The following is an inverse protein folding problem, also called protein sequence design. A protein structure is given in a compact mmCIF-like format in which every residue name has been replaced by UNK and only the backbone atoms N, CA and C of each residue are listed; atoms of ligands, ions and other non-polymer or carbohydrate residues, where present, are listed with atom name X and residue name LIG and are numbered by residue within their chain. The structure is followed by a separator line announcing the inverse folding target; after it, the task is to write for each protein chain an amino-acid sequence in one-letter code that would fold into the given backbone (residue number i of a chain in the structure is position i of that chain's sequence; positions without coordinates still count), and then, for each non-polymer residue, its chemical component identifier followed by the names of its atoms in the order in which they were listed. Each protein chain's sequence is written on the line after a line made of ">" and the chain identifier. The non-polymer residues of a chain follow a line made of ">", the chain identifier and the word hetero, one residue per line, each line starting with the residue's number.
data_IF_649414351258
#
_entry.id   IF_649414351258
#
_cell.length_a   1.000
_cell.length_b   1.000
_cell.length_c   1.000
_cell.angle_alpha   90.00
_cell.angle_beta   90.00
_cell.angle_gamma   90.00
#
_symmetry.space_group_name_H-M   'P 1'
#
loop_
_entity.id
_entity.type
_entity.pdbx_description
1 polymer ?
#
# COMPACT_ATOMS: atom_id res chain seq x y z
N UNK A 1 -5.69 15.48 0.17
CA UNK A 1 -6.20 14.06 0.16
C UNK A 1 -6.81 13.72 -1.38
N UNK A 2 -7.56 14.36 -2.08
CA UNK A 2 -7.85 13.62 -3.20
C UNK A 2 -6.95 12.66 -4.10
N UNK A 3 -6.01 13.19 -4.72
CA UNK A 3 -4.79 12.58 -5.27
C UNK A 3 -4.13 11.28 -4.86
N UNK A 4 -3.84 11.19 -3.31
CA UNK A 4 -3.69 9.76 -2.45
C UNK A 4 -5.27 9.20 -2.88
N UNK A 5 -6.18 9.39 -2.14
CA UNK A 5 -7.11 8.86 -2.29
C UNK A 5 -8.21 8.78 -2.42
N UNK A 6 -8.55 9.46 -4.26
CA UNK A 6 -9.04 9.52 -5.49
C UNK A 6 -10.10 10.35 -5.18
N UNK A 7 -11.14 10.78 -4.06
CA UNK A 7 -12.04 11.59 -3.97
C UNK A 7 -12.30 12.23 -2.78
N UNK A 8 -12.68 13.64 -2.39
CA UNK A 8 -13.05 13.84 -0.92
C UNK A 8 -14.26 12.65 -0.51
N UNK A 9 -15.12 11.87 -0.52
CA UNK A 9 -15.95 11.03 -0.19
C UNK A 9 -15.45 10.20 0.14
N UNK A 10 -13.95 9.42 -0.27
CA UNK A 10 -12.74 8.20 -0.02
C UNK A 10 -12.29 8.88 1.33
N UNK A 11 -11.76 9.90 1.26
CA UNK A 11 -11.19 10.70 2.68
C UNK A 11 -12.04 10.41 3.17
N UNK A 12 -13.20 11.39 3.34
CA UNK A 12 -14.60 11.06 4.43
C UNK A 12 -14.57 9.89 5.23
N UNK A 13 -14.59 8.62 4.61
CA UNK A 13 -14.92 7.61 4.61
C UNK A 13 -13.68 6.33 5.15
N UNK A 14 -12.53 6.44 4.96
CA UNK A 14 -11.38 6.63 5.38
C UNK A 14 -11.43 7.03 7.44
N UNK A 15 -11.40 8.42 7.06
CA UNK A 15 -11.24 8.70 8.37
C UNK A 15 -12.60 8.31 9.61
N UNK A 16 -14.06 8.31 8.84
CA UNK A 16 -14.95 7.81 9.56
C UNK A 16 -14.29 6.22 9.93
N UNK A 17 -14.29 5.38 9.20
CA UNK A 17 -14.03 3.97 9.33
C UNK A 17 -12.68 3.51 10.08
N UNK A 18 -11.54 4.48 9.92
CA UNK A 18 -10.37 4.02 10.43
C UNK A 18 -9.19 4.68 11.43
N UNK A 19 -9.74 6.51 10.65
CA UNK A 19 -9.04 7.73 11.75
C UNK A 19 -9.46 7.78 13.13
N UNK A 20 -11.28 7.40 12.83
CA UNK A 20 -11.43 7.75 14.20
C UNK A 20 -11.01 7.10 15.39
N UNK A 21 -10.45 5.64 14.95
CA UNK A 21 -9.45 4.67 16.08
C UNK A 21 -7.97 5.24 16.37
N UNK A 22 -7.48 6.21 15.63
CA UNK A 22 -6.14 6.26 15.75
C UNK A 22 -5.53 7.47 17.31
N UNK A 23 -6.68 8.03 17.68
CA UNK A 23 -6.43 8.62 18.32
C UNK A 23 -5.86 10.17 18.29
N UNK A 24 -5.92 10.48 17.33
CA UNK A 24 -5.31 11.79 16.54
C UNK A 24 -6.82 12.96 16.03
N UNK A 25 -6.45 14.37 15.57
CA UNK A 25 -7.32 15.14 15.51
C UNK A 25 -7.42 14.57 14.23
N UNK A 26 -8.74 14.58 13.23
CA UNK A 26 -8.92 14.61 11.97
C UNK A 26 -7.62 15.43 11.07
N UNK A 27 -7.00 16.64 11.15
CA UNK A 27 -5.75 17.02 10.58
C UNK A 27 -4.81 16.52 10.79
N UNK A 28 -4.63 16.29 12.16
CA UNK A 28 -2.98 15.20 12.04
C UNK A 28 -3.11 13.55 11.38
N UNK A 29 -4.55 13.06 11.47
CA UNK A 29 -4.81 11.93 11.25
C UNK A 29 -4.21 12.27 9.42
N UNK A 30 -4.64 13.14 8.33
CA UNK A 30 -4.09 13.02 7.13
C UNK A 30 -2.99 13.96 7.18
N UNK A 31 -2.90 14.51 7.84
CA UNK A 31 -0.94 14.89 7.77
C UNK A 31 0.04 13.50 7.76
N UNK A 32 -0.35 12.84 8.52
CA UNK A 32 0.33 11.72 9.07
C UNK A 32 0.23 10.96 7.75
N UNK A 33 -1.14 10.20 7.73
CA UNK A 33 -1.10 9.78 6.00
C UNK A 33 -0.58 9.87 4.71
N UNK A 34 -0.96 11.53 5.14
CA UNK A 34 0.24 12.28 3.98
C UNK A 34 1.88 11.68 3.53
N UNK A 35 2.38 11.93 4.71
CA UNK A 35 3.85 11.65 5.30
C UNK A 35 3.82 10.18 5.17
N UNK A 36 3.49 9.58 5.32
CA UNK A 36 3.69 7.63 5.09
C UNK A 36 3.72 7.35 3.73
N UNK A 37 2.38 8.12 3.11
CA UNK A 37 2.31 7.72 1.48
C UNK A 37 3.33 8.23 0.52
N UNK A 38 4.21 9.27 1.10
CA UNK A 38 5.26 10.49 0.32
C UNK A 38 6.55 9.56 0.58
N UNK A 39 6.45 8.82 2.02
CA UNK A 39 7.86 8.15 2.40
C UNK A 39 8.58 7.09 1.59
N UNK A 40 7.07 6.77 0.83
CA UNK A 40 7.30 5.32 -0.13
C UNK A 40 7.37 5.62 -1.40
N UNK A 41 8.64 4.95 -2.18
CA UNK A 41 8.84 5.40 -3.82
C UNK A 41 7.41 4.22 -4.52
N UNK A 42 6.88 4.63 -5.18
CA UNK A 42 6.05 3.80 -5.75
C UNK A 42 6.85 3.03 -6.61
N UNK A 43 7.02 1.58 -7.07
CA UNK A 43 8.27 0.81 -7.97
C UNK A 43 7.54 1.04 -9.38
N UNK A 44 8.57 1.19 -10.58
CA UNK A 44 8.08 1.86 -11.65
C UNK A 44 7.26 0.33 -12.70
N UNK A 45 7.03 -0.57 -12.04
CA UNK A 45 5.78 -1.75 -12.34
C UNK A 45 4.75 -1.47 -11.86
N UNK A 46 4.63 -0.04 -11.37
CA UNK A 46 3.28 0.28 -11.36
C UNK A 46 2.77 1.81 -12.30
N UNK A 47 3.94 2.16 -12.94
CA UNK A 47 3.83 3.33 -13.34
C UNK A 47 3.51 3.56 -14.74
N UNK A 48 3.39 2.97 -15.33
CA UNK A 48 3.06 3.03 -17.15
C UNK A 48 1.96 2.41 -17.17
N UNK A 49 1.50 1.96 -18.21
CA UNK A 49 -0.17 1.27 -18.59
C UNK A 49 0.38 -0.57 -18.71
N UNK A 50 -0.71 -0.95 -17.58
CA UNK A 50 -0.30 -2.36 -16.99
C UNK A 50 -0.87 -3.32 -17.82
N UNK A 51 -1.65 -3.09 -18.30
CA UNK A 51 -2.79 -3.72 -19.04
C UNK A 51 -1.55 -4.56 -20.19
N UNK A 52 -1.78 -5.85 -19.75
CA UNK A 52 -1.09 -7.19 -20.46
C UNK A 52 0.17 -7.59 -19.68
N UNK A 53 1.12 -6.81 -18.88
CA UNK A 53 2.05 -7.55 -17.94
C UNK A 53 1.20 -8.54 -17.19
N UNK A 54 1.77 -9.99 -16.67
CA UNK A 54 1.77 -10.82 -15.88
C UNK A 54 3.08 -10.65 -14.83
N UNK A 55 3.19 -10.60 -13.59
CA UNK A 55 4.27 -10.61 -13.01
C UNK A 55 4.39 -11.54 -11.55
N UNK A 56 5.27 -12.04 -11.27
CA UNK A 56 5.29 -12.88 -10.07
C UNK A 56 5.08 -11.66 -8.59
N UNK A 57 4.14 -11.64 -7.44
CA UNK A 57 4.09 -11.22 -6.44
C UNK A 57 5.23 -10.53 -5.98
N UNK A 58 6.46 -11.65 -5.72
CA UNK A 58 7.60 -11.80 -5.38
C UNK A 58 8.23 -10.70 -6.02
N UNK A 59 8.33 -10.58 -7.13
CA UNK A 59 9.25 -9.71 -8.27
C UNK A 59 8.46 -8.33 -7.54
N UNK A 60 7.29 -7.69 -7.31
CA UNK A 60 6.74 -6.56 -7.25
C UNK A 60 7.05 -6.39 -5.40
N UNK A 61 7.34 -7.51 -4.52
CA UNK A 61 8.19 -7.04 -3.63
C UNK A 61 9.27 -6.62 -3.69
N UNK A 62 10.31 -7.05 -4.14
CA UNK A 62 11.44 -7.41 -4.84
C UNK A 62 11.50 -5.79 -4.86
N UNK A 63 11.18 -5.41 -5.97
CA UNK A 63 10.82 -4.05 -6.79
C UNK A 63 10.25 -3.30 -5.77
N UNK A 64 9.84 -3.35 -4.77
CA UNK A 64 9.34 -2.19 -3.55
C UNK A 64 10.72 -2.09 -2.73
N UNK A 65 11.16 -3.07 -2.28
CA UNK A 65 12.31 -3.31 -1.49
C UNK A 65 13.99 -2.50 -1.81
N UNK A 66 13.70 -2.65 -3.32
CA UNK A 66 14.98 -2.52 -4.09
C UNK A 66 14.90 -0.49 -4.37
N UNK A 67 13.79 -0.41 -4.17
CA UNK A 67 13.00 1.15 -4.30
C UNK A 67 13.18 2.10 -2.94
N UNK A 68 13.14 0.83 -1.84
CA UNK A 68 12.53 1.43 -0.44
C UNK A 68 13.36 0.80 0.21
N UNK A 69 14.93 1.26 0.92
CA UNK A 69 15.46 0.81 1.70
C UNK A 69 15.47 0.44 2.94
N UNK A 70 14.79 1.33 3.64
CA UNK A 70 14.30 1.35 5.00
C UNK A 70 12.97 0.13 5.38
N UNK A 71 12.74 -0.24 4.17
CA UNK A 71 11.89 -1.66 4.02
C UNK A 71 12.28 -3.28 4.37
N UNK A 72 11.83 -3.43 4.87
CA UNK A 72 12.22 -5.53 4.53
C UNK A 72 11.07 -6.31 4.59
N UNK A 73 11.00 -7.81 3.89
CA UNK A 73 9.84 -8.08 3.68
C UNK A 73 9.10 -8.65 5.03
N UNK A 74 9.32 -8.32 5.60
CA UNK A 74 8.48 -8.64 6.47
C UNK A 74 7.32 -7.08 7.47
N UNK A 75 7.71 -6.30 6.75
CA UNK A 75 6.91 -4.87 6.79
C UNK A 75 6.21 -4.71 5.48
N UNK A 76 5.73 -5.24 4.84
CA UNK A 76 5.17 -5.00 3.48
C UNK A 76 4.55 -6.87 3.16
N UNK A 77 3.26 -6.41 2.70
CA UNK A 77 2.23 -7.40 1.90
C UNK A 77 1.68 -7.30 0.80
N UNK A 78 1.88 -7.41 -0.50
CA UNK A 78 1.11 -7.70 -1.60
C UNK A 78 -0.14 -9.04 -1.48
N UNK A 79 -1.21 -8.15 -1.75
CA UNK A 79 -2.53 -8.90 -1.68
C UNK A 79 -3.18 -8.79 -3.09
N UNK A 80 -3.69 -9.86 -3.66
CA UNK A 80 -4.33 -10.45 -5.01
C UNK A 80 -5.94 -10.83 -4.80
N UNK A 81 -6.28 -10.59 -5.84
CA UNK A 81 -7.62 -11.00 -6.13
C UNK A 81 -8.30 -11.67 -7.54
N UNK A 82 -8.23 -13.22 -7.80
CA UNK A 82 -8.57 -13.38 -9.16
C UNK A 82 -7.50 -13.70 -9.99
N UNK A 83 -6.36 -13.57 -9.55
CA UNK A 83 -4.96 -13.18 -10.60
C UNK A 83 -4.51 -11.29 -11.05
N UNK A 84 -5.36 -10.89 -9.91
CA UNK A 84 -5.33 -9.32 -10.34
C UNK A 84 -4.31 -8.89 -8.75
N UNK A 85 -4.27 -8.19 -8.98
CA UNK A 85 -3.00 -6.74 -7.64
C UNK A 85 -3.92 -5.83 -7.52
N UNK A 86 -4.28 -5.86 -5.94
CA UNK A 86 -5.23 -5.56 -4.93
C UNK A 86 -5.09 -4.76 -4.07
N UNK A 87 -4.17 -4.47 -3.60
CA UNK A 87 -3.50 -3.84 -2.72
C UNK A 87 -1.96 -4.20 -1.91
N UNK A 88 -0.89 -3.34 -2.23
CA UNK A 88 0.38 -3.41 -1.38
C UNK A 88 0.42 -2.93 -0.05
N UNK A 89 0.47 -3.32 1.17
CA UNK A 89 0.07 -3.48 2.61
C UNK A 89 1.32 -2.61 2.85
N UNK A 90 1.84 -1.51 3.45
CA UNK A 90 2.62 -1.78 4.38
C UNK A 90 2.44 -1.22 5.81
N UNK A 91 3.22 -1.88 6.70
CA UNK A 91 3.26 -1.72 8.22
C UNK A 91 3.95 -1.30 8.87
N UNK A 92 3.44 0.00 9.56
CA UNK A 92 3.97 0.80 10.11
C UNK A 92 3.95 1.55 11.72
N UNK A 93 4.81 1.50 12.60
CA UNK A 93 4.77 2.22 13.99
C UNK A 93 3.73 3.24 14.03
N UNK A 94 3.70 3.83 15.44
CA UNK A 94 3.25 5.51 16.10
C UNK A 94 3.82 6.63 15.13
N UNK A 95 4.68 6.09 14.97
CA UNK A 95 5.99 6.81 14.59
C UNK A 95 6.64 6.85 13.11
N UNK A 96 5.56 6.05 12.32
CA UNK A 96 5.44 6.08 10.89
C UNK A 96 6.93 5.04 10.54
N UNK A 97 7.60 4.47 11.51
CA UNK A 97 8.91 3.91 11.10
C UNK A 97 8.42 2.42 10.76
N UNK A 98 8.87 1.62 9.48
CA UNK A 98 8.43 0.31 9.54
C UNK A 98 8.49 -0.55 10.15
N UNK A 99 7.41 -1.29 10.28
CA UNK A 99 7.71 -2.20 11.49
C UNK A 99 6.99 -3.91 10.86
N UNK A 100 7.45 -4.85 11.39
CA UNK A 100 6.94 -6.13 11.20
C UNK A 100 5.64 -6.08 11.21
N UNK A 101 4.60 -6.53 10.15
CA UNK A 101 3.36 -6.59 10.26
C UNK A 101 2.72 -7.50 10.92
N UNK A 102 1.27 -7.67 11.34
CA UNK A 102 0.85 -8.61 12.41
C UNK A 102 0.59 -9.73 11.72
N UNK A 103 0.21 -10.80 12.31
CA UNK A 103 -0.32 -12.17 11.82
C UNK A 103 -1.14 -12.56 10.96
N UNK A 104 -2.38 -11.19 11.09
CA UNK A 104 -3.43 -11.35 10.50
C UNK A 104 -3.44 -10.37 9.15
N UNK A 105 -2.04 -9.60 8.65
CA UNK A 105 -2.06 -8.63 7.95
C UNK A 105 -0.90 -9.74 6.68
N UNK A 106 0.00 -10.78 7.27
CA UNK A 106 0.79 -11.56 6.61
C UNK A 106 -0.15 -12.69 5.82
N UNK A 107 -1.12 -13.02 5.50
CA UNK A 107 -1.34 -13.36 4.47
C UNK A 107 -1.28 -12.81 3.43
N UNK A 108 -0.78 -13.10 2.09
CA UNK A 108 -0.23 -12.55 1.11
C UNK A 108 -1.29 -13.15 -0.43
N UNK A 109 -0.73 -12.79 -1.42
CA UNK A 109 -1.16 -13.19 -2.64
C UNK A 109 0.05 -14.97 -2.48
N UNK A 110 -0.71 -15.72 -3.07
CA UNK A 110 -0.68 -17.32 -3.64
C UNK A 110 -0.75 -17.19 -4.79
N UNK A 111 -0.99 -16.85 -5.96
CA UNK A 111 -1.32 -17.05 -7.16
C UNK A 111 0.44 -16.94 -7.33
N UNK A 112 0.62 -17.48 -8.49
CA UNK A 112 1.92 -17.14 -9.43
C UNK A 112 2.28 -16.31 -10.44
N UNK A 113 1.36 -15.73 -10.69
CA UNK A 113 1.45 -14.38 -11.54
C UNK A 113 -0.11 -13.94 -11.59
N UNK A 114 0.38 -12.15 -11.32
CA UNK A 114 -0.80 -11.39 -11.12
C UNK A 114 -0.42 -10.56 -12.56
N UNK A 115 -1.52 -9.84 -12.79
CA UNK A 115 -1.47 -8.67 -13.08
C UNK A 115 -2.15 -7.38 -12.49
N UNK A 116 -1.74 -6.04 -12.94
CA UNK A 116 -1.77 -4.72 -12.26
C UNK A 116 -3.43 -4.06 -12.76
N UNK A 117 -3.95 -3.92 -12.46
CA UNK A 117 -5.33 -2.92 -13.25
C UNK A 117 -4.66 -1.91 -13.65
N UNK A 118 -5.34 -1.34 -14.87
CA UNK A 118 -5.03 0.16 -15.83
C UNK A 118 -5.55 1.24 -14.72
N UNK A 119 -4.65 2.02 -14.14
CA UNK A 119 -4.95 3.38 -13.62
C UNK A 119 -6.23 3.58 -14.47
N UNK A 120 -7.32 4.30 -13.76
CA UNK A 120 -8.70 5.14 -14.27
C UNK A 120 -8.24 6.23 -14.72
#
# INVERSE_FOLDING_TARGET
>A
MRHIMGSEGLALHAWRKHGTCANLAADDYFQASRAAFEAIRKPDQLTLPLSEQRFAPTSLIDSVLRDNLQLQPNNLVVTCRKGLLHELRICLDKQLSPRRCGRDVLRGCSDPYISAPTPP
#
